data_IF_885213562716
#
_entry.id   IF_885213562716
#
_cell.length_a   1.000
_cell.length_b   1.000
_cell.length_c   1.000
_cell.angle_alpha   90.00
_cell.angle_beta   90.00
_cell.angle_gamma   90.00
#
_symmetry.space_group_name_H-M   'P 1'
#
loop_
_entity.id
_entity.type
_entity.pdbx_description
1 polymer ?
#
# COMPACT_ATOMS: atom_id res chain seq x y z
N UNK A 1 -2.10 -10.95 -11.25
CA UNK A 1 -2.23 -9.99 -10.05
C UNK A 1 -3.83 -10.58 -9.76
N UNK A 2 -4.38 -10.60 -10.27
CA UNK A 2 -5.60 -10.81 -9.59
C UNK A 2 -5.94 -12.27 -9.33
N UNK A 3 -5.34 -13.18 -10.53
CA UNK A 3 -5.44 -14.55 -9.51
C UNK A 3 -4.75 -14.77 -8.61
N UNK A 4 -3.53 -14.18 -8.36
CA UNK A 4 -2.43 -14.23 -7.37
C UNK A 4 -3.54 -13.89 -5.67
N UNK A 5 -4.42 -12.44 -5.87
CA UNK A 5 -5.04 -11.92 -5.36
C UNK A 5 -6.01 -12.60 -4.52
N UNK A 6 -6.47 -13.38 -5.41
CA UNK A 6 -8.01 -14.34 -5.49
C UNK A 6 -7.94 -15.84 -5.10
N UNK A 7 -6.33 -16.24 -5.38
CA UNK A 7 -5.94 -17.80 -4.85
C UNK A 7 -5.06 -17.30 -3.33
N UNK A 8 -5.18 -16.04 -2.96
CA UNK A 8 -4.56 -15.99 -1.97
C UNK A 8 -2.87 -16.44 -1.93
N UNK A 9 -2.90 -16.17 -2.95
CA UNK A 9 -0.96 -16.17 -3.08
C UNK A 9 -0.66 -17.84 -2.82
N UNK A 10 -1.51 -18.71 -2.49
CA UNK A 10 -0.97 -20.18 -3.24
C UNK A 10 0.14 -20.78 -3.85
N UNK A 11 0.27 -20.30 -4.95
CA UNK A 11 0.93 -20.45 -5.74
C UNK A 11 2.75 -19.41 -6.30
N UNK A 12 2.61 -19.15 -4.69
CA UNK A 12 4.24 -18.20 -4.93
C UNK A 12 4.69 -18.28 -3.03
N UNK A 13 5.97 -18.07 -3.23
CA UNK A 13 6.37 -18.21 -1.67
C UNK A 13 6.60 -17.04 -0.82
N UNK A 14 6.32 -17.01 0.39
CA UNK A 14 5.92 -15.83 1.18
C UNK A 14 7.13 -14.68 1.18
N UNK A 15 7.84 -14.93 0.59
CA UNK A 15 8.99 -13.63 -0.01
C UNK A 15 8.42 -13.37 -0.82
N UNK A 16 8.33 -13.52 -2.06
CA UNK A 16 7.30 -12.87 -3.14
C UNK A 16 6.12 -11.89 -3.07
N UNK A 17 5.23 -13.12 -1.95
CA UNK A 17 4.09 -12.53 -1.62
C UNK A 17 4.18 -11.25 -1.28
N UNK A 18 5.02 -11.30 0.16
CA UNK A 18 5.69 -10.28 0.96
C UNK A 18 6.23 -8.96 -0.05
N UNK A 19 6.82 -8.95 -1.24
CA UNK A 19 7.37 -8.38 -1.96
C UNK A 19 6.14 -7.78 -2.86
N UNK A 20 5.70 -8.54 -3.09
CA UNK A 20 4.23 -8.10 -4.55
C UNK A 20 3.46 -7.26 -3.78
N UNK A 21 2.82 -7.54 -2.04
CA UNK A 21 1.55 -7.14 -1.17
C UNK A 21 2.20 -5.92 -0.47
N UNK A 22 3.69 -5.84 -0.14
CA UNK A 22 4.24 -4.74 0.31
C UNK A 22 4.31 -3.20 0.32
N UNK A 23 3.62 -2.63 1.44
CA UNK A 23 3.42 -0.66 1.01
C UNK A 23 4.71 -0.54 1.76
N UNK A 24 5.65 0.57 0.69
CA UNK A 24 6.20 1.19 1.42
C UNK A 24 6.28 2.83 1.89
N UNK A 25 6.60 3.19 2.93
CA UNK A 25 6.02 5.04 3.17
C UNK A 25 6.98 5.47 3.38
N UNK A 26 7.93 6.14 3.78
CA UNK A 26 8.79 7.34 4.06
C UNK A 26 8.41 8.01 4.97
N UNK A 27 8.30 8.30 6.39
CA UNK A 27 7.92 10.12 7.23
C UNK A 27 9.19 10.66 6.78
N UNK A 28 8.35 11.86 7.12
CA UNK A 28 8.68 12.97 6.34
C UNK A 28 9.48 13.71 7.92
N UNK A 29 9.43 13.63 9.41
CA UNK A 29 9.24 14.33 10.51
C UNK A 29 9.85 13.22 11.66
N UNK A 30 10.30 13.35 13.07
CA UNK A 30 10.60 12.15 13.79
C UNK A 30 9.06 11.70 14.35
N UNK A 31 8.77 10.71 14.75
CA UNK A 31 8.16 9.88 14.89
C UNK A 31 7.07 11.00 16.33
N UNK A 32 7.94 11.19 17.19
CA UNK A 32 7.79 12.57 18.12
C UNK A 32 6.80 13.47 17.78
N UNK A 33 7.18 14.14 16.32
CA UNK A 33 6.09 15.23 16.01
C UNK A 33 5.13 15.01 15.18
N UNK A 34 5.04 14.07 15.07
CA UNK A 34 3.18 13.48 14.94
C UNK A 34 2.38 12.85 15.83
N UNK A 35 2.25 13.72 17.44
CA UNK A 35 1.84 13.46 18.29
C UNK A 35 0.48 12.48 18.40
N UNK A 36 -0.86 12.83 18.48
CA UNK A 36 -1.89 11.89 18.17
C UNK A 36 -2.29 11.95 16.40
N UNK A 37 -1.68 11.94 15.99
CA UNK A 37 -1.90 11.52 14.58
C UNK A 37 -2.19 9.76 14.20
N UNK A 38 -3.26 9.52 13.79
CA UNK A 38 -3.42 8.13 13.32
C UNK A 38 -3.06 7.90 11.96
N UNK A 39 -2.32 7.45 11.24
CA UNK A 39 -1.68 6.87 10.37
C UNK A 39 -0.76 5.45 10.18
N UNK A 40 -0.98 4.79 8.93
CA UNK A 40 -0.51 3.25 8.25
C UNK A 40 1.38 3.45 8.89
N UNK A 41 1.85 4.35 8.54
CA UNK A 41 3.33 5.21 8.92
C UNK A 41 3.79 5.04 10.32
N UNK A 42 2.57 5.87 11.18
CA UNK A 42 2.96 5.64 12.43
C UNK A 42 2.60 4.34 13.54
N UNK A 43 1.66 3.85 12.99
CA UNK A 43 1.34 2.78 13.65
C UNK A 43 2.77 1.53 13.53
N UNK A 44 3.29 1.38 12.64
CA UNK A 44 4.53 1.01 11.82
C UNK A 44 5.57 1.27 12.57
N UNK A 45 5.81 2.41 12.82
CA UNK A 45 7.07 3.18 13.20
C UNK A 45 6.85 2.82 14.76
N UNK A 46 5.80 2.58 15.53
CA UNK A 46 5.50 1.86 17.05
C UNK A 46 5.73 0.78 17.24
N UNK A 47 5.25 0.03 16.15
CA UNK A 47 5.83 -1.48 16.07
C UNK A 47 7.05 -1.58 16.24
N UNK A 48 7.82 -0.66 15.24
CA UNK A 48 9.31 -0.81 15.40
C UNK A 48 9.80 -0.73 15.97
N UNK A 49 9.71 0.56 16.70
CA UNK A 49 9.84 0.79 18.27
C UNK A 49 9.56 0.05 18.93
N UNK A 50 9.13 -0.54 19.36
CA UNK A 50 8.28 -1.42 20.79
C UNK A 50 9.33 -2.55 20.00
N UNK A 51 9.47 -3.43 18.49
CA UNK A 51 10.25 -4.48 18.65
C UNK A 51 11.94 -4.69 18.65
N UNK A 52 12.52 -3.40 17.83
CA UNK A 52 13.68 -3.14 17.56
C UNK A 52 14.56 -1.74 19.14
N UNK A 53 13.38 -1.60 19.60
CA UNK A 53 14.38 -0.24 20.30
C UNK A 53 13.89 0.99 20.01
N UNK A 54 13.94 2.26 20.68
CA UNK A 54 13.72 3.27 20.27
C UNK A 54 14.40 4.04 19.61
N UNK A 55 15.78 3.68 19.39
CA UNK A 55 16.67 4.18 18.48
C UNK A 55 16.29 4.01 16.94
N UNK A 56 15.55 3.19 16.78
CA UNK A 56 14.88 3.11 15.09
C UNK A 56 13.99 4.20 14.74
N UNK A 57 13.72 4.90 15.83
CA UNK A 57 12.81 6.02 15.35
C UNK A 57 13.04 7.52 15.94
N UNK A 58 14.57 7.07 15.99
CA UNK A 58 14.94 8.56 16.85
C UNK A 58 15.67 9.83 15.32
N UNK A 59 15.52 9.09 14.03
CA UNK A 59 15.63 9.85 13.44
C UNK A 59 14.52 10.10 12.19
N UNK A 60 14.48 11.47 11.83
CA UNK A 60 14.09 11.50 10.37
C UNK A 60 14.34 10.53 9.31
N UNK A 61 12.75 10.72 8.51
CA UNK A 61 13.28 9.70 7.45
C UNK A 61 13.37 8.00 7.18
N UNK A 62 12.43 8.07 8.68
CA UNK A 62 12.43 6.19 8.77
C UNK A 62 11.44 5.65 7.91
N UNK A 63 11.80 4.81 6.79
CA UNK A 63 11.17 3.91 5.82
C UNK A 63 10.34 2.86 6.27
N UNK A 64 8.51 3.05 6.87
CA UNK A 64 8.16 2.23 6.87
C UNK A 64 7.67 1.21 6.18
N UNK A 65 8.20 -0.35 6.04
CA UNK A 65 7.77 -1.00 4.92
C UNK A 65 6.74 -1.65 5.46
N UNK A 66 5.38 -2.17 5.43
CA UNK A 66 4.06 -3.02 6.21
C UNK A 66 3.32 -3.54 5.34
N UNK A 67 2.44 -4.55 5.81
CA UNK A 67 1.55 -5.09 5.34
C UNK A 67 -0.14 -5.07 6.20
N UNK A 68 -1.48 -5.39 5.71
CA UNK A 68 -2.21 -5.17 6.35
C UNK A 68 -3.04 -6.57 6.93
N UNK A 69 -3.31 -6.55 7.97
CA UNK A 69 -3.76 -8.00 8.48
C UNK A 69 -5.21 -7.50 8.63
N UNK A 70 -5.91 -8.54 8.75
CA UNK A 70 -7.30 -8.96 8.50
C UNK A 70 -8.01 -8.68 9.71
N UNK A 71 -6.80 -8.88 11.15
CA UNK A 71 -7.28 -8.85 12.57
C UNK A 71 -6.57 -7.74 13.00
N UNK A 72 -7.32 -7.11 14.18
CA UNK A 72 -8.25 -7.10 14.76
C UNK A 72 -9.54 -7.09 14.13
N UNK A 73 -10.70 -7.67 13.93
CA UNK A 73 -11.70 -7.46 13.10
C UNK A 73 -12.31 -5.84 13.06
N UNK A 74 -12.66 -5.13 12.46
CA UNK A 74 -13.48 -3.61 12.83
C UNK A 74 -12.73 -2.97 13.39
N UNK A 75 -11.52 -2.92 13.46
CA UNK A 75 -10.59 -2.09 13.83
C UNK A 75 -9.78 -1.19 12.54
N UNK A 76 -9.63 0.02 12.64
CA UNK A 76 -9.27 0.92 11.26
C UNK A 76 -7.87 -0.03 10.92
N UNK A 77 -7.75 0.27 9.83
CA UNK A 77 -6.66 -0.09 8.84
C UNK A 77 -5.34 0.53 9.50
N UNK A 78 -5.02 1.47 9.56
CA UNK A 78 -4.39 2.40 10.62
C UNK A 78 -3.45 1.34 11.51
N UNK A 79 -4.56 0.28 12.42
CA UNK A 79 -4.73 -0.21 13.67
C UNK A 79 -3.62 -1.52 13.04
N UNK A 80 -4.17 -1.85 11.98
CA UNK A 80 -3.86 -3.40 11.08
C UNK A 80 -2.54 -3.67 10.63
N UNK A 81 -1.72 -2.59 10.43
CA UNK A 81 -0.30 -2.17 9.86
C UNK A 81 0.73 -2.77 10.64
N UNK A 82 1.35 -4.03 9.93
CA UNK A 82 2.61 -4.58 10.44
C UNK A 82 3.81 -4.46 9.84
N UNK A 83 4.63 -3.96 10.45
CA UNK A 83 6.17 -3.84 9.75
C UNK A 83 6.64 -5.43 9.56
N UNK A 84 6.75 -5.17 7.81
CA UNK A 84 7.83 -6.34 7.49
C UNK A 84 8.72 -7.26 8.14
N UNK A 85 9.42 -6.23 8.93
CA UNK A 85 10.58 -6.59 9.83
C UNK A 85 10.77 -7.38 10.89
N UNK A 86 9.00 -7.84 10.93
CA UNK A 86 9.11 -9.01 12.16
C UNK A 86 8.79 -10.03 11.38
N UNK A 87 8.76 -10.27 10.29
CA UNK A 87 8.76 -11.85 9.32
C UNK A 87 10.03 -12.26 9.34
N UNK A 88 10.97 -11.43 8.97
CA UNK A 88 13.05 -11.53 9.63
C UNK A 88 13.61 -11.94 10.48
N UNK A 89 12.54 -11.99 11.65
CA UNK A 89 13.06 -12.51 12.87
C UNK A 89 12.61 -13.46 13.25
N UNK A 90 13.48 -14.24 14.17
CA UNK A 90 13.26 -15.65 14.72
C UNK A 90 12.22 -15.62 15.58
N UNK A 91 11.37 -17.14 15.43
CA UNK A 91 9.64 -17.72 15.58
C UNK A 91 9.48 -17.31 16.37
N UNK A 92 9.87 -17.51 18.02
CA UNK A 92 9.42 -17.04 18.82
C UNK A 92 9.40 -15.83 19.17
N UNK A 93 10.14 -14.54 18.85
CA UNK A 93 9.89 -13.17 19.22
C UNK A 93 9.03 -12.71 18.04
N UNK A 94 8.66 -13.22 16.91
CA UNK A 94 7.64 -13.24 15.87
C UNK A 94 6.15 -13.09 16.06
N UNK A 95 5.78 -14.83 16.77
CA UNK A 95 5.00 -15.33 17.13
C UNK A 95 4.95 -14.22 18.51
N UNK A 96 5.49 -13.63 19.58
CA UNK A 96 4.98 -13.08 20.66
C UNK A 96 4.90 -11.38 20.44
N UNK A 97 5.08 -10.75 19.55
CA UNK A 97 4.77 -9.56 18.85
C UNK A 97 3.56 -9.67 17.68
N UNK A 98 3.13 -10.69 17.03
CA UNK A 98 2.29 -11.01 15.96
C UNK A 98 0.80 -11.06 16.69
N UNK A 99 0.85 -12.03 17.92
CA UNK A 99 -0.36 -11.85 18.62
C UNK A 99 -0.65 -10.91 19.82
N UNK A 100 0.87 -10.21 20.28
CA UNK A 100 0.48 -9.01 20.79
C UNK A 100 -0.35 -7.85 19.99
N UNK A 101 0.13 -7.95 18.73
CA UNK A 101 -0.66 -6.71 18.02
C UNK A 101 -1.85 -6.69 17.09
N UNK A 102 -2.04 -8.31 17.44
CA UNK A 102 -2.86 -8.75 16.02
C UNK A 102 -4.25 -9.27 17.56
N UNK A 103 -4.06 -9.55 18.81
CA UNK A 103 -5.07 -9.64 19.80
C UNK A 103 -5.40 -10.83 19.66
N UNK A 104 -4.19 -11.87 19.26
CA UNK A 104 -4.54 -12.81 18.79
C UNK A 104 -4.29 -14.48 20.22
N UNK A 105 -5.03 -15.02 20.18
CA UNK A 105 -5.05 -15.89 21.31
C UNK A 105 -4.15 -17.17 20.88
N UNK A 106 -3.63 -17.81 21.56
CA UNK A 106 -2.33 -18.87 21.75
C UNK A 106 -2.96 -20.26 20.31
N UNK A 107 -3.97 -20.40 19.94
CA UNK A 107 -4.94 -21.55 18.98
C UNK A 107 -5.32 -20.93 17.83
N UNK A 108 -4.83 -19.32 17.71
CA UNK A 108 -4.64 -19.15 16.34
C UNK A 108 -3.88 -18.95 15.10
N UNK A 109 -3.56 -19.54 14.39
CA UNK A 109 -2.58 -19.46 13.26
C UNK A 109 -1.89 -18.34 13.37
N UNK A 110 -0.82 -18.66 12.92
CA UNK A 110 0.25 -17.03 12.70
C UNK A 110 0.53 -17.64 11.37
N UNK A 111 0.30 -17.99 10.41
CA UNK A 111 0.68 -18.11 9.29
C UNK A 111 0.60 -16.85 8.07
N UNK A 112 1.74 -16.32 7.40
CA UNK A 112 1.15 -15.34 6.69
C UNK A 112 -0.24 -15.29 5.88
N UNK A 113 -0.82 -16.11 5.54
CA UNK A 113 -1.79 -16.25 4.26
C UNK A 113 -3.04 -16.21 5.35
N UNK A 114 -2.70 -16.36 6.73
CA UNK A 114 -4.18 -16.58 7.24
C UNK A 114 -4.53 -14.74 8.30
N UNK A 115 -2.97 -14.83 8.25
CA UNK A 115 -2.84 -12.58 9.09
C UNK A 115 -3.70 -12.09 7.68
N UNK A 116 -2.74 -12.07 6.56
CA UNK A 116 -3.28 -10.50 5.46
C UNK A 116 -4.80 -10.62 5.47
N UNK A 117 -4.95 -9.04 5.49
CA UNK A 117 -6.02 -9.06 4.70
C UNK A 117 -6.50 -8.96 3.43
N UNK A 118 -6.93 -9.91 2.58
CA UNK A 118 -7.20 -10.11 1.16
C UNK A 118 -7.95 -8.92 0.32
N UNK A 119 -9.24 -8.83 1.18
CA UNK A 119 -10.02 -8.05 0.98
C UNK A 119 -9.67 -6.55 0.61
N UNK A 120 -8.92 -6.06 1.76
CA UNK A 120 -8.28 -5.16 1.72
C UNK A 120 -7.21 -4.63 0.15
N UNK A 121 -6.67 -5.65 0.07
CA UNK A 121 -5.90 -5.67 -1.23
C UNK A 121 -6.50 -5.68 -2.41
N UNK A 122 -7.72 -6.33 -2.48
CA UNK A 122 -8.42 -6.66 -3.97
C UNK A 122 -9.12 -4.97 -3.63
N UNK A 123 -9.75 -4.62 -2.83
CA UNK A 123 -11.09 -3.71 -2.97
C UNK A 123 -9.51 -2.11 -3.38
N UNK A 124 -8.62 -2.51 -3.04
CA UNK A 124 -7.42 -1.49 -3.30
C UNK A 124 -7.02 -1.31 -4.70
N UNK A 125 -6.82 -2.78 -5.35
CA UNK A 125 -6.74 -2.99 -6.45
C UNK A 125 -7.75 -2.32 -7.47
N UNK A 126 -8.69 -2.75 -7.15
CA UNK A 126 -10.66 -2.46 -8.06
C UNK A 126 -10.55 -0.99 -7.99
N UNK A 127 -10.38 -0.33 -6.23
CA UNK A 127 -10.16 0.70 -6.63
C UNK A 127 -8.92 1.63 -7.48
N UNK A 128 -7.78 1.07 -7.63
CA UNK A 128 -6.92 1.49 -8.82
C UNK A 128 -7.18 1.89 -10.48
N UNK A 129 -7.57 0.02 -10.72
CA UNK A 129 -8.10 0.28 -11.67
C UNK A 129 -9.44 0.97 -12.12
N UNK A 130 -10.18 1.21 -11.13
CA UNK A 130 -11.64 2.02 -11.69
C UNK A 130 -11.21 3.39 -11.78
N UNK A 131 -10.05 4.20 -10.98
CA UNK A 131 -9.84 5.23 -11.20
C UNK A 131 -9.49 5.47 -12.57
N UNK A 132 -8.53 4.43 -13.15
CA UNK A 132 -7.65 4.75 -14.17
C UNK A 132 -9.07 4.29 -15.30
N UNK A 133 -9.72 3.54 -15.22
CA UNK A 133 -10.74 3.79 -16.40
C UNK A 133 -11.62 4.65 -15.85
N UNK A 134 -11.56 5.53 -15.35
CA UNK A 134 -12.67 6.32 -15.22
C UNK A 134 -11.92 8.12 -15.74
N UNK A 135 -10.72 7.97 -14.98
CA UNK A 135 -9.71 9.29 -15.66
C UNK A 135 -9.68 8.87 -17.08
N UNK A 136 -9.50 8.25 -18.01
CA UNK A 136 -9.21 7.57 -19.31
C UNK A 136 -10.48 8.18 -20.51
N UNK A 137 -11.66 7.82 -19.53
CA UNK A 137 -13.31 7.80 -20.32
C UNK A 137 -13.28 9.17 -20.16
N UNK A 138 -12.86 10.03 -19.13
CA UNK A 138 -13.11 11.53 -18.95
C UNK A 138 -12.56 11.88 -19.85
N UNK A 139 -11.16 11.63 -19.78
CA UNK A 139 -10.08 12.51 -20.79
C UNK A 139 -10.94 12.30 -22.48
N UNK A 140 -11.21 11.16 -22.51
CA UNK A 140 -11.66 10.90 -23.88
C UNK A 140 -12.94 11.61 -24.32
N UNK A 141 -14.05 11.20 -23.66
CA UNK A 141 -15.14 12.62 -23.55
C UNK A 141 -14.64 13.76 -23.95
N UNK A 142 -13.98 14.28 -23.30
CA UNK A 142 -13.20 15.80 -23.04
C UNK A 142 -12.70 15.88 -24.90
N UNK A 143 -12.02 15.40 -25.21
CA UNK A 143 -11.13 15.49 -26.50
C UNK A 143 -12.50 15.11 -27.48
N UNK A 144 -13.06 14.74 -27.44
CA UNK A 144 -13.92 14.42 -28.35
C UNK A 144 -14.67 15.50 -28.69
N UNK A 145 -15.28 16.42 -27.26
CA UNK A 145 -15.60 17.69 -27.24
C UNK A 145 -15.38 18.53 -27.72
N UNK A 146 -13.80 19.00 -27.70
CA UNK A 146 -12.89 19.68 -27.84
C UNK A 146 -12.77 19.56 -29.75
N UNK A 147 -12.66 18.23 -29.95
CA UNK A 147 -12.42 18.11 -31.45
C UNK A 147 -14.10 18.98 -32.33
N UNK A 148 -15.11 18.47 -31.62
CA UNK A 148 -16.40 19.47 -32.08
C UNK A 148 -16.48 20.74 -31.50
N UNK A 149 -15.73 21.72 -31.61
CA UNK A 149 -15.62 23.37 -31.19
C UNK A 149 -15.45 23.72 -32.39
N UNK A 150 -16.24 24.88 -32.52
CA UNK A 150 -16.25 25.43 -33.96
C UNK A 150 -14.58 26.48 -34.73
N UNK A 151 -14.00 26.41 -33.38
CA UNK A 151 -12.45 27.19 -33.03
C UNK A 151 -11.68 26.00 -33.56
N UNK A 152 -11.31 25.08 -34.07
CA UNK A 152 -10.59 23.74 -34.04
C UNK A 152 -9.57 23.94 -34.85
N UNK A 153 -9.64 24.60 -36.00
CA UNK A 153 -8.65 24.65 -37.00
C UNK A 153 -7.58 25.45 -36.77
N UNK A 154 -7.35 26.59 -35.67
CA UNK A 154 -6.57 26.99 -35.44
C UNK A 154 -5.54 26.17 -34.44
N UNK A 155 -5.95 25.24 -33.85
CA UNK A 155 -4.94 23.89 -32.93
C UNK A 155 -4.30 23.12 -33.50
N UNK A 156 -4.68 22.49 -34.37
CA UNK A 156 -4.46 21.45 -34.84
C UNK A 156 -2.84 21.89 -35.20
N UNK A 157 -2.39 22.96 -36.17
CA UNK A 157 -0.92 23.87 -36.31
C UNK A 157 0.09 22.90 -35.09
N UNK A 158 -0.38 23.56 -33.68
CA UNK A 158 0.83 23.24 -32.72
C UNK A 158 0.68 21.42 -32.30
N UNK A 159 -0.39 20.95 -32.78
CA UNK A 159 0.09 19.30 -33.02
C UNK A 159 0.37 18.78 -33.10
N UNK A 160 0.05 19.42 -34.62
CA UNK A 160 1.28 18.66 -36.04
C UNK A 160 2.65 18.90 -35.90
N UNK A 161 3.08 20.01 -35.19
CA UNK A 161 4.25 20.26 -34.99
C UNK A 161 4.82 19.83 -33.48
N UNK A 162 4.33 19.38 -32.46
CA UNK A 162 4.44 18.62 -31.63
C UNK A 162 4.32 17.46 -31.70
N UNK A 163 3.58 16.54 -32.84
CA UNK A 163 4.12 15.07 -33.77
C UNK A 163 4.88 14.78 -34.05
N UNK A 164 5.48 15.40 -34.66
CA UNK A 164 7.11 15.59 -35.48
C UNK A 164 7.77 15.71 -34.30
N UNK A 165 8.24 16.45 -33.37
CA UNK A 165 9.54 16.81 -32.15
C UNK A 165 9.54 15.44 -31.51
N UNK A 166 8.14 14.84 -30.74
CA UNK A 166 8.14 13.54 -30.24
C UNK A 166 8.37 11.78 -31.02
N UNK A 167 9.53 12.64 -32.22
CA UNK A 167 9.41 11.09 -33.24
C UNK A 167 11.07 10.85 -33.22
N UNK A 168 11.78 11.81 -32.19
CA UNK A 168 13.39 11.78 -32.32
C UNK A 168 13.40 11.44 -31.37
#
# INVERSE_FOLDING_TARGET
>A
WLDVLYSHGNDITDKELVELISERRTMSRMLSDYGEQKSTSISTAKRLAEFLGDDVVKDKGLCCRFVIANVPRGAPITERAIPLTIFQSDQSVRNYYLRKWLHLSITESLDLRDILDWNYYIDRLNSCVQKIVYTYSVVFQYLQYLLLLPYFPFVVDYYLIMSVYLRY
#
